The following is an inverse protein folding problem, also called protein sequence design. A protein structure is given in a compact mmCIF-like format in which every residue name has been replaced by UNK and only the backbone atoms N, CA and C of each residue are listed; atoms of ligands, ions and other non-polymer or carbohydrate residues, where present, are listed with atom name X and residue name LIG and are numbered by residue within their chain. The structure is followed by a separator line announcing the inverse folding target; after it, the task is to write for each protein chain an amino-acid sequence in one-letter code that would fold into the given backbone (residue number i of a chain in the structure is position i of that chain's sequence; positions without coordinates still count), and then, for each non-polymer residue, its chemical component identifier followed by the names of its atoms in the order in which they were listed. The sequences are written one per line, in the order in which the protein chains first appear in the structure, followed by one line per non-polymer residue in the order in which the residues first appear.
data_IF_904799329754
#
_entry.id   IF_904799329754
#
_cell.length_a   1.000
_cell.length_b   1.000
_cell.length_c   1.000
_cell.angle_alpha   90.00
_cell.angle_beta   90.00
_cell.angle_gamma   90.00
#
_symmetry.space_group_name_H-M   'P 1'
#
loop_
_entity.id
_entity.type
_entity.pdbx_description
1 polymer ?
#
# COMPACT_ATOMS: atom_id res chain seq x y z
N UNK A 1 -14.85 17.03 -7.20
CA UNK A 1 -13.65 17.07 -7.30
C UNK A 1 -13.05 15.98 -6.95
N UNK A 2 -12.29 15.37 -8.05
CA UNK A 2 -11.53 14.20 -7.82
C UNK A 2 -10.31 14.79 -7.63
N UNK A 3 -9.74 13.65 -6.47
CA UNK A 3 -8.48 14.26 -5.77
C UNK A 3 -7.28 13.52 -5.94
N UNK A 4 -5.91 13.37 -5.90
CA UNK A 4 -4.99 12.29 -5.79
C UNK A 4 -4.30 13.17 -3.84
N UNK A 5 -4.51 11.45 -3.41
CA UNK A 5 -4.44 11.62 -1.74
C UNK A 5 -3.99 10.61 -1.52
N UNK A 6 -2.74 10.54 -0.59
CA UNK A 6 -2.09 9.47 -0.20
C UNK A 6 -2.88 8.84 0.94
N UNK A 7 -3.18 7.48 0.27
CA UNK A 7 -4.00 6.61 1.63
C UNK A 7 -3.35 5.31 1.57
N UNK A 8 -3.64 4.48 2.78
CA UNK A 8 -3.43 3.60 2.85
C UNK A 8 -4.28 2.43 1.88
N UNK A 9 -3.39 1.58 1.00
CA UNK A 9 -4.42 0.35 0.01
C UNK A 9 -3.33 -0.75 0.55
N UNK A 10 -4.77 -1.84 0.22
CA UNK A 10 -4.38 -2.87 0.11
C UNK A 10 -3.79 -3.36 -1.32
N UNK A 11 -2.27 -3.73 -1.13
CA UNK A 11 -1.86 -3.78 -2.52
C UNK A 11 -1.86 -5.17 -2.99
N UNK A 12 -2.01 -5.42 -4.59
CA UNK A 12 -2.06 -6.61 -5.66
C UNK A 12 -1.31 -6.79 -6.49
N UNK A 13 0.10 -6.61 -6.40
CA UNK A 13 1.01 -6.46 -7.21
C UNK A 13 1.23 -4.87 -7.44
N UNK A 14 0.82 -3.53 -6.91
CA UNK A 14 1.37 -2.52 -7.00
C UNK A 14 3.12 -2.38 -6.64
N UNK A 15 3.94 -2.12 -7.60
CA UNK A 15 5.57 -2.02 -7.35
C UNK A 15 5.74 -3.64 -6.96
N UNK A 16 5.82 -4.61 -7.47
CA UNK A 16 6.00 -5.63 -6.82
C UNK A 16 5.63 -6.18 -5.12
N UNK A 17 4.37 -5.52 -4.87
CA UNK A 17 4.16 -5.25 -3.78
C UNK A 17 2.86 -6.36 -3.33
N UNK A 18 2.42 -7.40 -3.35
CA UNK A 18 1.37 -8.19 -2.82
C UNK A 18 0.93 -8.47 -1.44
N UNK A 19 -0.48 -8.63 -1.03
CA UNK A 19 -1.20 -9.40 0.22
C UNK A 19 -0.23 -8.46 1.33
N UNK A 20 -0.36 -7.12 1.42
CA UNK A 20 0.03 -6.22 2.60
C UNK A 20 -0.86 -4.97 2.20
N UNK A 21 -0.85 -4.05 3.19
CA UNK A 21 -1.48 -2.97 3.32
C UNK A 21 0.10 -1.64 2.85
N UNK A 22 -0.02 -1.04 2.20
CA UNK A 22 0.57 0.33 1.74
C UNK A 22 0.52 1.66 1.90
N UNK A 23 0.80 2.59 1.93
CA UNK A 23 0.64 4.04 1.35
C UNK A 23 1.00 4.49 0.02
N UNK A 24 0.37 4.46 -0.68
CA UNK A 24 0.37 4.92 -2.49
C UNK A 24 -0.57 5.86 -2.78
N UNK A 25 -0.31 6.92 -3.69
CA UNK A 25 -1.34 8.29 -4.02
C UNK A 25 -2.44 7.43 -4.67
N UNK A 26 -3.68 7.55 -4.06
CA UNK A 26 -4.77 7.35 -5.16
C UNK A 26 -5.68 8.04 -5.20
N UNK A 27 -6.35 8.20 -6.42
CA UNK A 27 -7.55 8.96 -6.68
C UNK A 27 -8.68 8.69 -6.06
N UNK A 28 -9.03 9.93 -4.91
CA UNK A 28 -10.22 9.66 -4.56
C UNK A 28 -11.76 9.99 -5.12
N UNK A 29 -12.64 8.94 -5.32
CA UNK A 29 -14.22 9.63 -5.84
C UNK A 29 -15.20 9.49 -4.91
N UNK A 30 -16.51 9.90 -5.50
CA UNK A 30 -17.33 9.56 -4.62
C UNK A 30 -17.89 7.49 -3.93
N UNK A 31 -17.20 6.85 -4.79
CA UNK A 31 -16.92 5.57 -4.73
C UNK A 31 -16.10 4.79 -4.03
N UNK A 32 -15.18 6.07 -3.26
CA UNK A 32 -13.87 5.38 -2.68
C UNK A 32 -12.51 5.54 -3.70
N UNK A 33 -11.84 4.97 -3.36
CA UNK A 33 -10.32 4.07 -4.10
C UNK A 33 -11.10 4.17 -5.40
N UNK A 34 -10.78 5.17 -7.11
CA UNK A 34 -11.12 5.05 -8.01
C UNK A 34 -9.56 4.04 -8.85
N UNK A 35 -8.61 4.73 -8.80
CA UNK A 35 -7.48 4.32 -9.32
C UNK A 35 -6.53 4.43 -8.04
N UNK A 36 -5.22 3.16 -8.10
CA UNK A 36 -4.31 3.88 -7.48
C UNK A 36 -2.94 4.33 -8.44
N UNK A 37 -2.40 5.38 -8.33
CA UNK A 37 -1.15 6.53 -9.02
C UNK A 37 -0.42 5.70 -9.10
N UNK A 38 0.57 4.98 -10.29
CA UNK A 38 1.25 4.78 -10.54
C UNK A 38 2.37 5.64 -10.64
N UNK A 39 3.60 5.79 -9.55
CA UNK A 39 4.56 6.79 -10.59
C UNK A 39 6.06 6.51 -10.64
N UNK A 40 7.12 6.69 -11.31
CA UNK A 40 8.42 5.77 -11.33
C UNK A 40 9.04 6.00 -10.03
N UNK A 41 9.39 5.29 -9.59
CA UNK A 41 10.02 5.07 -8.27
C UNK A 41 11.84 5.28 -8.92
N UNK A 42 12.65 5.51 -8.11
CA UNK A 42 13.87 5.22 -8.51
C UNK A 42 14.05 3.53 -7.71
N UNK A 43 15.26 3.09 -7.97
CA UNK A 43 15.67 1.72 -7.41
C UNK A 43 16.01 1.53 -5.49
N UNK A 44 16.64 3.22 -5.34
CA UNK A 44 16.32 3.14 -3.65
C UNK A 44 15.00 3.40 -3.11
N UNK A 45 14.15 4.31 -3.73
CA UNK A 45 12.28 4.75 -3.27
C UNK A 45 11.76 3.55 -2.96
N UNK A 46 11.92 2.86 -4.53
CA UNK A 46 11.33 0.98 -4.29
C UNK A 46 12.00 0.37 -3.63
N UNK A 47 13.01 0.35 -3.09
CA UNK A 47 13.56 -0.32 -1.87
C UNK A 47 13.47 -0.32 -0.52
N UNK A 48 13.08 1.25 -0.68
CA UNK A 48 12.34 1.67 0.75
C UNK A 48 10.61 1.36 1.40
N UNK A 49 10.04 1.75 0.00
CA UNK A 49 8.86 1.36 0.11
C UNK A 49 8.63 -0.29 0.31
N UNK A 50 9.49 -1.55 -0.17
CA UNK A 50 9.59 -2.82 -0.44
C UNK A 50 10.04 -3.15 1.40
N UNK A 51 10.70 -2.54 2.01
CA UNK A 51 10.93 -2.26 3.48
C UNK A 51 10.01 -1.75 4.04
N UNK A 52 9.40 -0.77 3.78
CA UNK A 52 8.46 -0.65 5.01
C UNK A 52 6.94 -1.78 4.51
N UNK A 53 6.73 -1.80 3.29
CA UNK A 53 5.22 -3.25 3.02
C UNK A 53 5.89 -3.98 4.16
N UNK A 54 7.17 -4.62 3.89
CA UNK A 54 7.34 -5.81 4.93
C UNK A 54 7.16 -5.74 6.71
N UNK A 55 7.86 -4.40 7.11
CA UNK A 55 7.44 -4.31 7.99
C UNK A 55 5.85 -4.28 8.78
N UNK A 56 4.96 -3.99 7.61
CA UNK A 56 3.59 -3.94 7.83
C UNK A 56 3.09 -5.49 7.83
N UNK A 57 3.16 -5.85 6.86
CA UNK A 57 3.10 -7.69 6.50
C UNK A 57 3.44 -8.29 8.01
N UNK A 58 4.86 -8.28 8.34
CA UNK A 58 5.14 -8.79 9.37
C UNK A 58 4.61 -8.45 10.41
N UNK A 59 3.98 -6.93 10.74
CA UNK A 59 2.88 -6.88 11.75
C UNK A 59 1.32 -7.29 11.98
N UNK A 60 0.93 -7.25 10.81
CA UNK A 60 -0.24 -8.45 10.32
C UNK A 60 -0.12 -9.61 10.48
N UNK A 61 1.02 -10.15 10.25
CA UNK A 61 1.02 -11.80 10.40
C UNK A 61 0.88 -12.27 11.70
N UNK A 62 1.71 -11.11 12.68
CA UNK A 62 1.80 -10.78 14.11
C UNK A 62 0.55 -11.07 15.08
N UNK A 63 0.03 -9.94 14.45
CA UNK A 63 -1.65 -9.84 14.78
C UNK A 63 -2.19 -11.09 14.36
N UNK A 64 -2.24 -11.71 13.48
CA UNK A 64 -3.35 -12.59 12.78
C UNK A 64 -2.86 -14.43 14.17
N UNK A 65 -1.23 -14.29 14.42
CA UNK A 65 -0.93 -15.05 14.73
C UNK A 65 -1.48 -15.23 16.50
N UNK A 66 -1.32 -14.11 16.92
CA UNK A 66 -2.06 -14.08 18.50
C UNK A 66 -3.60 -14.19 18.45
N UNK A 67 -4.38 -14.05 17.16
CA UNK A 67 -5.72 -14.39 17.17
C UNK A 67 -6.49 -13.44 16.97
N UNK A 68 -6.64 -12.32 16.42
CA UNK A 68 -6.93 -10.77 17.00
C UNK A 68 -7.37 -10.16 15.32
N UNK A 69 -7.43 -11.00 14.09
CA UNK A 69 -7.78 -11.15 13.09
C UNK A 69 -8.02 -12.11 12.22
#
# INVERSE_FOLDING_TARGET
KKKILPCCVYAEGEYDIDGTFVGLPVKLGRNGIEEIVQISLTDKEKKELHISAGHVKELCDRIHELGHL
#
